data_IF_935525519525
#
_entry.id   IF_935525519525
#
_cell.length_a   1.000
_cell.length_b   1.000
_cell.length_c   1.000
_cell.angle_alpha   90.00
_cell.angle_beta   90.00
_cell.angle_gamma   90.00
#
_symmetry.space_group_name_H-M   'P 1'
#
loop_
_entity.id
_entity.type
_entity.pdbx_description
1 polymer ?
#
# COMPACT_ATOMS: atom_id res chain seq x y z
N UNK A 1 -4.22 18.52 10.55
CA UNK A 1 -5.74 17.29 9.80
C UNK A 1 -5.15 16.65 8.82
N UNK A 2 -4.89 15.40 8.95
CA UNK A 2 -4.53 14.78 7.73
C UNK A 2 -5.56 13.87 6.95
N UNK A 3 -7.27 13.57 7.23
CA UNK A 3 -8.24 13.30 6.81
C UNK A 3 -8.89 14.50 5.76
N UNK A 4 -8.99 15.43 6.56
CA UNK A 4 -9.03 16.67 5.73
C UNK A 4 -8.54 17.08 4.66
N UNK A 5 -7.17 17.41 4.54
CA UNK A 5 -6.02 16.97 3.71
C UNK A 5 -6.75 16.34 2.21
N UNK A 6 -6.13 15.05 2.40
CA UNK A 6 -6.80 14.23 1.87
C UNK A 6 -7.93 14.55 0.93
N UNK A 7 -9.26 14.72 1.83
CA UNK A 7 -10.58 14.94 1.29
C UNK A 7 -10.52 16.22 0.44
N UNK A 8 -9.58 17.42 0.84
CA UNK A 8 -9.93 18.30 -0.30
C UNK A 8 -8.55 17.92 -0.96
N UNK A 9 -8.86 16.87 -1.22
CA UNK A 9 -7.29 17.20 -3.06
C UNK A 9 -6.05 17.10 -2.57
N UNK A 10 -5.72 17.89 -1.46
CA UNK A 10 -4.36 18.18 -1.90
C UNK A 10 -3.05 17.15 -1.32
N UNK A 11 -3.38 15.87 -0.90
CA UNK A 11 -2.67 15.00 -1.08
C UNK A 11 -3.09 13.44 -1.61
N UNK A 12 -2.75 13.16 -2.53
CA UNK A 12 -3.79 11.87 -3.33
C UNK A 12 -2.42 10.56 -2.64
N UNK A 13 -2.49 10.20 -1.18
CA UNK A 13 -2.20 8.62 -1.19
C UNK A 13 -1.95 7.74 -1.99
N UNK A 14 -3.47 7.24 -2.38
CA UNK A 14 -3.37 6.25 -3.77
C UNK A 14 -2.01 5.81 -4.22
N UNK A 15 -1.57 6.96 -4.64
CA UNK A 15 0.12 7.08 -5.19
C UNK A 15 0.97 6.19 -4.54
N UNK A 16 0.68 6.72 -3.30
CA UNK A 16 1.90 5.43 -2.69
C UNK A 16 1.57 3.55 -2.59
N UNK A 17 0.53 3.35 -3.42
CA UNK A 17 0.56 2.05 -3.09
C UNK A 17 1.00 1.65 -4.43
N UNK A 18 2.29 0.50 -4.17
CA UNK A 18 2.72 0.08 -4.97
C UNK A 18 2.03 -1.24 -4.83
N UNK A 19 1.86 -2.17 -4.06
CA UNK A 19 1.32 -3.20 -4.16
C UNK A 19 0.01 -3.38 -3.64
N UNK A 20 -0.83 -4.10 -3.91
CA UNK A 20 -2.10 -4.97 -3.65
C UNK A 20 -2.02 -6.53 -3.80
N UNK A 21 -2.23 -6.58 -2.19
CA UNK A 21 -2.56 -8.24 -2.15
C UNK A 21 -4.20 -8.62 -1.16
N UNK A 22 -4.13 -9.87 -2.11
CA UNK A 22 -6.00 -10.18 -1.19
C UNK A 22 -4.99 -10.69 0.14
N UNK A 23 -6.18 -10.65 1.31
CA UNK A 23 -6.01 -11.03 2.06
C UNK A 23 -5.47 -12.37 2.71
N UNK A 24 -5.62 -13.44 1.97
CA UNK A 24 -5.70 -15.02 1.76
C UNK A 24 -3.98 -15.02 1.51
N UNK A 25 -3.40 -13.97 0.90
CA UNK A 25 -2.61 -13.76 0.36
C UNK A 25 -0.92 -12.94 1.01
N UNK A 26 -1.46 -13.14 2.49
CA UNK A 26 -0.69 -11.82 3.34
C UNK A 26 0.57 -12.56 3.64
N UNK A 27 1.05 -13.39 3.32
CA UNK A 27 2.65 -14.27 3.41
C UNK A 27 2.71 -13.61 2.28
N UNK A 28 2.99 -13.64 1.20
CA UNK A 28 3.28 -12.87 -0.30
C UNK A 28 3.48 -11.33 -0.02
N UNK A 29 2.18 -10.75 0.59
CA UNK A 29 2.18 -9.20 1.30
C UNK A 29 3.22 -9.05 1.73
N UNK A 30 3.59 -9.73 2.66
CA UNK A 30 5.05 -9.72 3.83
C UNK A 30 6.19 -10.01 3.14
N UNK A 31 6.65 -11.15 2.10
CA UNK A 31 7.70 -11.26 1.46
C UNK A 31 7.98 -9.90 0.78
N UNK A 32 7.26 -9.67 -0.02
CA UNK A 32 7.11 -8.85 -1.07
C UNK A 32 7.59 -7.25 -0.14
N UNK A 33 7.44 -6.45 0.76
CA UNK A 33 7.71 -6.14 1.53
C UNK A 33 9.04 -5.96 2.43
N UNK A 34 9.12 -7.34 2.52
CA UNK A 34 10.73 -7.37 3.29
C UNK A 34 11.71 -7.27 2.18
N UNK A 35 11.26 -7.26 0.88
CA UNK A 35 12.27 -7.00 -0.34
C UNK A 35 11.96 -5.87 -1.25
N UNK A 36 11.55 -4.69 0.10
CA UNK A 36 11.05 -3.94 -0.53
C UNK A 36 12.24 -3.34 -1.51
N UNK A 37 13.55 -3.14 -1.54
CA UNK A 37 14.25 -2.71 -2.39
C UNK A 37 14.38 -3.45 -3.56
N UNK A 38 14.32 -4.77 -3.93
CA UNK A 38 14.43 -5.56 -5.34
C UNK A 38 12.79 -5.78 -5.40
N UNK A 39 11.51 -5.25 -4.94
CA UNK A 39 10.29 -5.70 -5.47
C UNK A 39 10.04 -4.22 -5.68
N UNK A 40 10.66 -3.28 -5.67
CA UNK A 40 10.12 -1.53 -5.58
C UNK A 40 9.39 -1.08 -4.51
N UNK A 41 8.58 -1.89 -3.80
CA UNK A 41 7.74 -1.29 -2.75
C UNK A 41 7.93 -0.35 -1.58
N UNK A 42 6.56 0.03 -1.95
CA UNK A 42 6.68 1.47 -1.06
C UNK A 42 5.80 1.60 -0.13
N UNK A 43 4.39 1.30 -0.35
CA UNK A 43 3.19 0.91 0.13
C UNK A 43 2.62 -0.38 -0.26
N UNK A 44 2.55 -1.49 0.64
CA UNK A 44 1.85 -2.59 0.25
C UNK A 44 0.11 -2.35 1.05
N UNK A 45 -0.96 -3.17 0.25
CA UNK A 45 -2.37 -2.99 1.27
C UNK A 45 -2.70 -4.36 1.07
N UNK A 46 -3.37 -5.02 1.84
CA UNK A 46 -4.27 -6.28 2.21
C UNK A 46 -5.81 -6.03 1.97
N UNK A 47 -6.42 -6.58 1.16
CA UNK A 47 -8.20 -6.24 1.05
C UNK A 47 -8.86 -7.52 1.04
N UNK A 48 -10.17 -7.50 2.01
CA UNK A 48 -10.65 -9.01 1.68
C UNK A 48 -11.71 -9.17 0.71
N UNK A 49 -11.84 -8.68 -0.30
CA UNK A 49 -12.30 -8.75 -1.76
C UNK A 49 -11.63 -8.64 -2.53
#
# INVERSE_FOLDING_TARGET
MLLKTVRAGRIDPARLITHRFKLEDVAGAYDTLSRAADTHALKVITEVF
#
